data_IF_582987169050
#
_entry.id   IF_582987169050
#
_cell.length_a   1.000
_cell.length_b   1.000
_cell.length_c   1.000
_cell.angle_alpha   90.00
_cell.angle_beta   90.00
_cell.angle_gamma   90.00
#
_symmetry.space_group_name_H-M   'P 1'
#
loop_
_entity.id
_entity.type
_entity.pdbx_description
1 polymer ?
#
# COMPACT_ATOMS: atom_id res chain seq x y z
N UNK A 1 31.47 -4.74 1.47
CA UNK A 1 30.81 -4.13 -0.06
C UNK A 1 29.49 -5.46 0.01
N UNK A 2 29.99 -6.52 0.16
CA UNK A 2 28.57 -7.18 -0.34
C UNK A 2 27.51 -7.21 1.60
N UNK A 3 28.07 -7.11 2.66
CA UNK A 3 27.12 -6.35 3.49
C UNK A 3 26.38 -6.02 3.89
N UNK A 4 26.30 -4.42 2.62
CA UNK A 4 25.30 -3.73 2.50
C UNK A 4 24.04 -4.56 2.45
N UNK A 5 24.10 -5.40 2.11
CA UNK A 5 22.51 -6.02 0.96
C UNK A 5 22.13 -7.11 2.11
N UNK A 6 23.19 -7.84 2.77
CA UNK A 6 22.70 -7.99 4.51
C UNK A 6 21.99 -7.40 5.50
N UNK A 7 21.56 -6.38 5.49
CA UNK A 7 20.86 -4.88 5.93
C UNK A 7 19.75 -4.56 5.42
N UNK A 8 19.35 -5.21 4.43
CA UNK A 8 17.91 -4.60 3.57
C UNK A 8 17.18 -4.92 4.17
N UNK A 9 16.09 -4.09 4.12
CA UNK A 9 15.35 -4.39 5.17
C UNK A 9 14.12 -4.91 4.03
N UNK A 10 12.62 -5.66 4.13
CA UNK A 10 11.71 -5.66 2.70
C UNK A 10 10.58 -5.10 3.24
N UNK A 11 10.06 -4.76 2.87
CA UNK A 11 8.48 -4.59 3.38
C UNK A 11 7.07 -5.25 2.02
N UNK A 12 6.56 -5.50 3.25
CA UNK A 12 5.53 -6.43 2.48
C UNK A 12 4.01 -5.55 2.72
N UNK A 13 3.25 -6.44 1.93
CA UNK A 13 1.92 -5.83 1.91
C UNK A 13 0.91 -7.07 2.33
N UNK A 14 0.52 -6.65 3.42
CA UNK A 14 -0.81 -7.49 4.13
C UNK A 14 -2.12 -7.14 3.81
N UNK A 15 -2.85 -7.50 3.16
CA UNK A 15 -4.59 -7.43 3.25
C UNK A 15 -4.91 -7.63 4.10
N UNK A 16 -5.49 -7.06 5.13
CA UNK A 16 -6.46 -7.23 6.82
C UNK A 16 -7.96 -7.34 6.08
N UNK A 17 -8.32 -6.15 5.34
CA UNK A 17 -9.88 -6.83 5.19
C UNK A 17 -10.12 -6.17 3.55
N UNK A 18 -11.19 -6.90 3.22
CA UNK A 18 -11.22 -6.72 1.98
C UNK A 18 -13.04 -6.75 1.76
N UNK A 19 -13.74 -5.39 1.21
CA UNK A 19 -14.86 -5.72 1.09
C UNK A 19 -15.68 -5.36 -0.17
N UNK A 20 -16.12 -5.83 -0.86
CA UNK A 20 -16.83 -5.81 -2.28
C UNK A 20 -18.12 -5.27 -1.67
N UNK A 21 -18.43 -3.78 -2.14
CA UNK A 21 -19.58 -3.33 -1.99
C UNK A 21 -20.50 -3.55 -3.96
N UNK A 22 -19.65 -4.06 -4.75
CA UNK A 22 -20.11 -4.32 -6.42
C UNK A 22 -21.20 -5.61 -5.70
N UNK A 23 -22.48 -5.60 -6.63
CA UNK A 23 -23.22 -6.66 -6.99
C UNK A 23 -22.80 -7.29 -8.15
N UNK A 24 -21.81 -8.09 -8.01
CA UNK A 24 -21.03 -8.40 -9.48
C UNK A 24 -20.95 -9.92 -9.08
N UNK A 25 -21.26 -11.17 -9.77
CA UNK A 25 -20.87 -11.99 -10.18
C UNK A 25 -18.86 -12.34 -10.48
N UNK A 26 -18.46 -11.72 -10.87
CA UNK A 26 -16.80 -11.86 -11.06
C UNK A 26 -16.20 -10.99 -10.33
N UNK A 27 -15.33 -11.76 -10.10
CA UNK A 27 -14.35 -11.40 -7.87
C UNK A 27 -13.44 -10.35 -8.80
N UNK A 28 -13.83 -8.92 -7.97
CA UNK A 28 -12.51 -8.13 -8.42
C UNK A 28 -11.24 -8.30 -7.55
N UNK A 29 -10.50 -8.06 -8.52
CA UNK A 29 -8.87 -8.39 -8.81
C UNK A 29 -8.51 -6.96 -7.89
N UNK A 30 -7.82 -6.50 -7.14
CA UNK A 30 -7.43 -5.49 -6.98
C UNK A 30 -6.05 -5.56 -5.99
N UNK A 31 -4.60 -5.56 -6.12
CA UNK A 31 -3.49 -5.98 -5.36
C UNK A 31 -2.43 -4.65 -5.86
N UNK A 32 -1.78 -4.94 -4.93
CA UNK A 32 -0.35 -3.86 -4.37
C UNK A 32 0.42 -4.62 -4.15
N UNK A 33 1.78 -4.26 -4.91
CA UNK A 33 3.17 -4.08 -4.10
C UNK A 33 4.02 -3.41 -4.01
N UNK A 34 4.91 -3.63 -2.97
CA UNK A 34 5.35 -3.02 -2.25
C UNK A 34 6.84 -3.26 -2.52
N UNK A 35 7.76 -2.13 -2.29
CA UNK A 35 9.04 -2.58 -2.54
C UNK A 35 9.70 -1.15 -2.02
N UNK A 36 10.90 -1.16 -0.71
CA UNK A 36 11.70 -0.31 -0.83
C UNK A 36 13.23 -0.29 -1.88
N UNK A 37 13.37 1.00 -1.90
CA UNK A 37 14.35 1.07 -2.81
C UNK A 37 15.28 2.41 -2.53
N UNK A 38 16.81 2.35 -2.20
CA UNK A 38 17.05 3.55 -1.61
C UNK A 38 16.49 4.20 -0.77
N UNK A 39 16.38 3.59 0.29
CA UNK A 39 15.34 4.14 1.74
C UNK A 39 14.34 4.94 1.14
N UNK A 40 13.14 4.58 0.16
CA UNK A 40 11.97 4.93 -0.34
C UNK A 40 11.13 4.04 -0.39
N UNK A 41 10.20 3.73 0.58
CA UNK A 41 9.02 2.83 0.30
C UNK A 41 8.01 3.28 -0.79
N UNK A 42 8.08 2.44 -2.23
CA UNK A 42 6.90 2.33 -2.91
C UNK A 42 6.10 1.54 -2.83
N UNK A 43 4.83 2.46 -3.20
CA UNK A 43 3.74 1.62 -3.28
C UNK A 43 3.19 1.27 -4.47
N UNK A 44 2.56 0.63 -5.64
CA UNK A 44 2.40 0.13 -6.68
C UNK A 44 1.51 -0.64 -6.53
N UNK A 45 0.33 0.28 -7.37
CA UNK A 45 -1.28 -0.28 -7.69
C UNK A 45 -1.36 -1.03 -8.88
N UNK A 46 -1.06 -2.46 -8.87
CA UNK A 46 -1.42 -3.29 -9.70
C UNK A 46 -2.36 -3.11 -11.11
N UNK A 47 -3.91 -2.64 -10.26
CA UNK A 47 -4.79 -3.07 -10.71
C UNK A 47 -5.92 -1.43 -10.72
N UNK A 48 -6.73 -1.22 -11.55
CA UNK A 48 -7.07 0.09 -11.88
C UNK A 48 -8.36 -0.20 -10.42
N UNK A 49 -9.04 1.17 -9.97
CA UNK A 49 -9.85 1.24 -9.06
C UNK A 49 -10.51 2.43 -9.65
N UNK A 50 -11.72 3.24 -9.73
CA UNK A 50 -12.25 4.25 -9.25
C UNK A 50 -12.60 4.60 -8.43
N UNK A 51 -12.96 6.43 -8.24
CA UNK A 51 -13.32 6.99 -7.29
C UNK A 51 -12.91 6.54 -5.82
N UNK A 52 -11.73 6.72 -5.69
CA UNK A 52 -10.90 5.46 -4.40
C UNK A 52 -10.16 6.87 -3.83
N UNK A 53 -10.39 7.11 -2.09
CA UNK A 53 -10.19 7.42 -1.69
C UNK A 53 -8.82 6.97 -1.23
N UNK A 54 -7.51 7.63 -1.09
CA UNK A 54 -6.50 6.30 -0.44
C UNK A 54 -5.80 7.32 0.91
N UNK A 55 -6.30 6.60 2.29
CA UNK A 55 -5.50 7.37 3.45
C UNK A 55 -4.53 6.21 4.12
N UNK A 56 -3.11 7.01 4.41
CA UNK A 56 -2.03 5.41 4.64
C UNK A 56 -1.51 6.52 6.08
N UNK A 57 -1.36 6.18 6.99
CA UNK A 57 -1.30 6.18 8.50
C UNK A 57 0.36 5.27 8.57
N UNK A 58 0.79 6.02 9.76
CA UNK A 58 1.83 5.31 10.17
C UNK A 58 1.42 4.88 11.50
N UNK A 59 2.71 3.87 11.95
CA UNK A 59 2.60 3.42 13.40
C UNK A 59 2.19 4.04 14.39
N UNK A 60 1.67 5.67 14.65
CA UNK A 60 1.14 6.19 15.76
C UNK A 60 -0.03 6.72 15.35
N UNK A 61 -0.29 6.57 14.19
CA UNK A 61 -1.78 6.69 13.70
C UNK A 61 -1.96 8.31 12.83
N UNK A 62 -0.56 8.67 12.18
CA UNK A 62 -0.64 10.21 11.79
C UNK A 62 -0.74 9.72 10.43
N UNK A 63 -1.58 10.65 9.74
CA UNK A 63 -1.94 10.29 8.29
C UNK A 63 -0.62 11.04 7.82
N UNK A 64 0.37 10.34 6.67
CA UNK A 64 1.17 10.63 6.03
C UNK A 64 0.95 10.76 4.61
N UNK A 65 -0.46 9.82 4.42
CA UNK A 65 -0.19 10.13 2.34
C UNK A 65 -2.35 10.32 3.03
N UNK A 66 -2.68 11.19 2.11
CA UNK A 66 -4.11 11.22 2.04
C UNK A 66 -4.41 11.32 0.43
N UNK A 67 -5.25 10.62 -0.44
CA UNK A 67 -5.88 11.34 -1.64
C UNK A 67 -7.23 11.49 -1.42
N UNK A 68 -8.09 12.14 -1.96
CA UNK A 68 -8.90 12.21 -2.32
C UNK A 68 -9.78 11.44 -3.09
N UNK A 69 -11.06 10.95 -3.42
CA UNK A 69 -11.23 10.13 -4.57
C UNK A 69 -10.99 10.75 -5.72
N UNK A 70 -10.01 9.63 -6.42
CA UNK A 70 -9.34 9.58 -7.85
C UNK A 70 -9.66 7.83 -8.46
N UNK A 71 -9.65 7.94 -9.80
CA UNK A 71 -9.40 6.76 -10.17
C UNK A 71 -7.52 6.98 -10.00
N UNK A 72 -7.90 5.87 -9.77
CA UNK A 72 -6.50 4.67 -9.71
C UNK A 72 -5.95 3.91 -10.72
N UNK A 73 -5.16 4.46 -11.89
CA UNK A 73 -4.34 3.45 -12.41
C UNK A 73 -3.56 2.68 -12.38
N UNK A 74 -3.45 1.41 -12.99
CA UNK A 74 -3.05 0.31 -12.78
C UNK A 74 -1.47 1.02 -13.46
N UNK A 75 -0.42 0.67 -11.92
CA UNK A 75 1.16 1.26 -12.22
C UNK A 75 1.09 2.43 -11.56
N UNK A 76 0.09 3.35 -11.08
CA UNK A 76 0.00 4.47 -10.21
C UNK A 76 1.16 3.86 -8.66
N UNK A 77 1.71 4.91 -8.38
CA UNK A 77 3.09 4.69 -7.12
C UNK A 77 3.00 5.81 -6.62
N UNK A 78 2.86 5.18 -5.34
CA UNK A 78 2.67 6.23 -4.18
C UNK A 78 4.26 6.19 -3.12
N UNK A 79 4.75 7.41 -2.95
CA UNK A 79 6.18 7.05 -2.53
C UNK A 79 6.36 7.30 -0.90
N UNK A 80 6.90 6.93 0.09
CA UNK A 80 7.12 7.17 1.63
C UNK A 80 8.55 7.31 1.53
N UNK A 81 9.37 8.47 1.51
CA UNK A 81 11.02 8.99 1.57
C UNK A 81 11.30 8.91 2.94
N UNK A 82 12.51 7.76 3.12
CA UNK A 82 13.45 7.31 4.37
C UNK A 82 12.02 7.00 5.26
N UNK A 83 11.59 5.82 5.42
CA UNK A 83 9.86 5.39 5.41
C UNK A 83 10.90 4.95 7.01
N UNK A 84 10.06 5.24 8.10
CA UNK A 84 10.53 5.01 9.90
C UNK A 84 9.12 5.07 10.53
N UNK A 85 8.20 4.95 9.91
CA UNK A 85 6.83 4.59 10.66
C UNK A 85 5.78 3.41 10.36
N UNK A 86 6.80 2.28 10.16
CA UNK A 86 5.97 0.91 10.45
C UNK A 86 5.58 0.61 11.45
N UNK A 87 4.45 0.03 11.28
CA UNK A 87 3.63 -0.65 9.94
C UNK A 87 3.06 0.20 9.69
N UNK A 88 2.67 0.40 8.35
CA UNK A 88 2.09 1.83 8.13
C UNK A 88 0.70 1.06 7.58
N UNK A 89 -0.51 1.48 8.02
CA UNK A 89 -1.67 0.89 7.51
C UNK A 89 -2.12 1.79 6.34
N UNK A 90 -3.00 1.16 5.26
CA UNK A 90 -3.75 1.24 3.93
C UNK A 90 -4.86 1.37 4.00
N UNK A 91 -5.56 2.28 3.84
CA UNK A 91 -7.04 2.16 3.43
C UNK A 91 -7.73 2.93 2.59
N UNK A 92 -8.14 2.01 1.52
CA UNK A 92 -8.49 2.10 0.21
C UNK A 92 -10.36 2.53 0.35
N UNK A 93 -10.69 3.55 0.34
CA UNK A 93 -12.67 3.36 -0.06
C UNK A 93 -13.08 3.72 -1.53
N UNK A 94 -13.31 3.15 -1.74
CA UNK A 94 -14.22 3.13 -3.22
C UNK A 94 -15.56 2.65 -3.43
N UNK A 95 -16.52 3.22 -4.34
CA UNK A 95 -17.65 3.11 -4.72
C UNK A 95 -17.77 1.54 -4.93
N UNK A 96 -16.96 0.74 -5.36
CA UNK A 96 -17.00 -0.94 -5.48
C UNK A 96 -16.04 -1.62 -4.61
N UNK A 97 -15.20 -1.19 -3.57
CA UNK A 97 -14.65 -2.08 -3.07
C UNK A 97 -13.84 -1.01 -1.88
N UNK A 98 -13.56 -1.86 -0.48
CA UNK A 98 -13.03 -0.90 0.49
C UNK A 98 -11.51 -1.72 0.69
N UNK A 99 -10.65 -1.75 0.83
CA UNK A 99 -9.47 -2.37 1.48
C UNK A 99 -8.55 -2.23 2.60
N UNK A 100 -8.17 -2.53 3.40
CA UNK A 100 -7.60 -2.21 4.56
C UNK A 100 -6.19 -3.29 4.50
N UNK A 101 -5.23 -2.69 5.06
CA UNK A 101 -4.26 -3.43 4.93
C UNK A 101 -2.94 -2.96 5.73
N UNK A 102 -2.09 -3.36 5.92
CA UNK A 102 -0.58 -3.46 6.44
C UNK A 102 0.78 -3.29 5.74
N UNK A 103 1.51 -2.44 5.53
CA UNK A 103 3.12 -2.77 5.53
C UNK A 103 3.60 -2.82 6.18
N UNK A 104 4.38 -3.84 6.36
CA UNK A 104 5.22 -4.77 7.55
C UNK A 104 6.65 -4.30 7.19
N UNK A 105 7.85 -4.09 8.07
CA UNK A 105 8.62 -4.54 7.56
C UNK A 105 9.37 -5.75 7.94
N UNK A 106 10.38 -5.86 7.38
CA UNK A 106 10.85 -7.73 7.47
C UNK A 106 12.55 -7.12 7.50
N UNK A 107 13.23 -7.88 8.58
CA UNK A 107 14.97 -7.33 7.74
C UNK A 107 14.87 -8.71 7.29
N UNK A 108 16.32 -8.30 6.58
CA UNK A 108 16.72 -9.36 5.68
C UNK A 108 18.02 -9.67 6.48
N UNK A 109 18.03 -11.13 6.36
CA UNK A 109 19.03 -11.30 7.32
C UNK A 109 20.28 -12.20 5.71
#
# INVERSE_FOLDING_TARGET
AATLEAQRHRSHWRARDRESKASTRSPLTFDINVQEVDNCLQIIFLSPLPDAEITITDKNGKTIVHEPPTFINKGKTLYIETPNGYPYTVKIISPIMDITGDIVEEESE
#
